data_IF_115409932416
#
_entry.id   IF_115409932416
#
_cell.length_a   1.000
_cell.length_b   1.000
_cell.length_c   1.000
_cell.angle_alpha   90.00
_cell.angle_beta   90.00
_cell.angle_gamma   90.00
#
_symmetry.space_group_name_H-M   'P 1'
#
loop_
_entity.id
_entity.type
_entity.pdbx_description
1 polymer ?
#
# COMPACT_ATOMS: atom_id res chain seq x y z
N UNK A 1 6.24 -14.47 -17.76
CA UNK A 1 5.71 -13.27 -17.24
C UNK A 1 4.90 -13.21 -15.95
N UNK A 2 5.46 -11.59 -15.00
CA UNK A 2 5.49 -11.93 -14.05
C UNK A 2 4.24 -11.14 -13.48
N UNK A 3 2.92 -12.04 -13.05
CA UNK A 3 1.50 -11.24 -13.41
C UNK A 3 1.30 -10.26 -12.00
N UNK A 4 1.93 -10.37 -10.95
CA UNK A 4 1.96 -9.49 -9.66
C UNK A 4 3.28 -9.80 -9.12
N UNK A 5 3.34 -8.73 -8.03
CA UNK A 5 4.97 -8.88 -7.26
C UNK A 5 4.07 -8.75 -5.73
N UNK A 6 4.13 -9.86 -4.80
CA UNK A 6 4.11 -9.71 -3.36
C UNK A 6 5.22 -8.34 -2.32
N UNK A 7 5.03 -8.48 -2.42
CA UNK A 7 5.66 -7.67 -0.46
C UNK A 7 5.42 -7.40 0.47
N UNK A 8 6.01 -7.89 1.84
CA UNK A 8 5.20 -8.27 3.13
C UNK A 8 6.35 -7.90 4.12
N UNK A 9 5.81 -7.86 5.07
CA UNK A 9 6.23 -7.49 6.62
C UNK A 9 6.16 -7.98 7.74
N UNK A 10 6.65 -7.74 8.50
CA UNK A 10 6.10 -8.58 9.94
C UNK A 10 4.95 -8.33 11.06
N UNK A 11 4.76 -6.74 10.86
CA UNK A 11 3.58 -5.88 11.41
C UNK A 11 3.00 -5.26 10.69
N UNK A 12 3.16 -4.25 10.06
CA UNK A 12 2.46 -3.04 9.62
C UNK A 12 3.39 -2.89 8.42
N UNK A 13 2.81 -2.37 7.75
CA UNK A 13 3.04 -1.41 5.67
C UNK A 13 2.53 -0.65 5.93
N UNK A 14 3.41 1.06 6.13
CA UNK A 14 2.63 2.66 5.94
C UNK A 14 3.47 2.53 4.12
N UNK A 15 2.60 2.93 3.30
CA UNK A 15 2.86 3.50 1.88
C UNK A 15 2.42 5.03 1.94
N UNK A 16 3.43 6.00 2.12
CA UNK A 16 2.48 7.63 1.72
C UNK A 16 3.01 7.79 0.54
N UNK A 17 2.11 8.57 0.02
CA UNK A 17 1.80 9.59 -1.07
C UNK A 17 2.96 10.46 -2.22
N UNK A 18 3.53 10.82 -0.63
CA UNK A 18 4.97 12.03 -0.89
C UNK A 18 5.86 10.68 -1.42
N UNK A 19 6.30 10.01 -0.46
CA UNK A 19 7.46 8.25 -0.97
C UNK A 19 7.41 8.20 -2.49
N UNK A 20 5.95 8.29 -2.91
CA UNK A 20 5.48 7.07 -4.23
C UNK A 20 5.73 8.60 -5.48
N UNK A 21 4.77 9.81 -4.91
CA UNK A 21 5.61 10.74 -6.02
C UNK A 21 7.29 11.06 -6.04
N UNK A 22 7.65 10.96 -5.30
CA UNK A 22 9.44 11.19 -5.34
C UNK A 22 10.21 10.07 -5.75
N UNK A 23 9.51 8.87 -5.89
CA UNK A 23 10.10 7.67 -6.40
C UNK A 23 9.80 7.31 -7.49
N UNK A 24 8.14 8.14 -7.95
CA UNK A 24 7.54 7.74 -9.69
C UNK A 24 8.43 8.81 -10.60
N UNK A 25 8.95 10.41 -9.86
CA UNK A 25 8.71 11.69 -10.27
C UNK A 25 7.58 12.40 -10.89
N UNK A 26 6.73 11.87 -10.69
CA UNK A 26 5.51 12.76 -11.00
C UNK A 26 4.27 12.55 -10.18
N UNK A 27 3.06 13.56 -9.85
CA UNK A 27 2.03 13.50 -9.05
C UNK A 27 0.89 11.97 -9.24
N UNK A 28 0.97 11.99 -7.98
CA UNK A 28 0.41 10.40 -7.45
C UNK A 28 -0.98 10.40 -6.98
N UNK A 29 -2.22 9.91 -7.22
CA UNK A 29 -3.18 9.60 -6.26
C UNK A 29 -3.51 8.71 -5.97
N UNK A 30 -3.73 8.82 -4.50
CA UNK A 30 -3.64 7.13 -3.05
C UNK A 30 -5.35 6.63 -4.08
N UNK A 31 -5.95 6.73 -4.84
CA UNK A 31 -6.93 6.06 -5.69
C UNK A 31 -6.51 4.95 -6.69
N UNK A 32 -5.07 5.56 -7.20
CA UNK A 32 -4.74 5.17 -8.08
C UNK A 32 -4.06 3.51 -7.80
N UNK A 33 -3.85 3.80 -6.47
CA UNK A 33 -2.91 2.17 -6.00
C UNK A 33 -4.27 1.14 -5.75
N UNK A 34 -5.77 1.22 -5.26
CA UNK A 34 -6.18 0.44 -5.61
C UNK A 34 -6.67 -0.53 -6.59
N UNK A 35 -6.70 0.45 -7.60
CA UNK A 35 -6.59 -0.10 -9.04
C UNK A 35 -5.09 -1.00 -9.19
N UNK A 36 -4.35 -1.06 -8.77
CA UNK A 36 -2.94 -1.35 -8.84
C UNK A 36 -3.15 -2.96 -8.06
N UNK A 37 -3.60 -3.02 -7.23
CA UNK A 37 -3.80 -3.16 -5.59
C UNK A 37 -4.21 -4.90 -5.99
N UNK A 38 -3.96 -5.92 -6.50
CA UNK A 38 -4.61 -7.08 -6.63
C UNK A 38 -4.82 -8.30 -5.59
N UNK A 39 -4.47 -7.84 -4.53
CA UNK A 39 -4.98 -8.43 -3.30
C UNK A 39 -3.84 -8.02 -2.36
N UNK A 40 -4.47 -8.18 -0.87
CA UNK A 40 -3.95 -7.46 0.33
C UNK A 40 -3.71 -8.92 1.46
N UNK A 41 -2.74 -8.75 2.35
CA UNK A 41 -2.98 -9.62 3.51
C UNK A 41 -3.43 -8.66 4.56
N UNK A 42 -4.12 -9.04 5.61
CA UNK A 42 -4.32 -8.34 7.10
C UNK A 42 -5.34 -7.59 6.79
N UNK A 43 -5.55 -5.91 7.20
CA UNK A 43 -6.53 -5.01 7.14
C UNK A 43 -5.66 -3.79 6.56
N UNK A 44 -6.14 -2.83 5.54
CA UNK A 44 -5.92 -2.23 5.38
C UNK A 44 -6.67 -0.73 6.00
N UNK A 45 -6.07 0.20 5.92
CA UNK A 45 -6.74 2.05 6.27
C UNK A 45 -6.33 2.72 5.12
N UNK A 46 -7.00 2.96 4.57
CA UNK A 46 -6.82 3.72 3.73
C UNK A 46 -7.54 5.60 4.14
N UNK A 47 -6.11 6.59 3.43
CA UNK A 47 -6.22 7.98 3.98
C UNK A 47 -5.43 8.87 2.19
N UNK A 48 -6.20 9.69 2.03
CA UNK A 48 -5.36 10.57 0.99
C UNK A 48 -3.95 10.43 1.40
N UNK A 49 -3.51 10.49 1.94
CA UNK A 49 -2.18 10.97 2.16
C UNK A 49 -1.54 9.72 1.77
N UNK A 50 -2.06 8.33 2.50
CA UNK A 50 -1.13 7.12 2.91
C UNK A 50 -2.17 5.73 2.89
N UNK A 51 -1.76 4.90 2.47
CA UNK A 51 -2.63 3.50 3.25
C UNK A 51 -1.38 2.75 4.25
N UNK A 52 -2.24 2.30 4.85
CA UNK A 52 -1.55 1.25 5.67
C UNK A 52 -2.33 -0.03 5.63
N UNK A 53 -1.06 -1.20 5.95
CA UNK A 53 -1.84 -2.75 5.91
C UNK A 53 -1.09 -2.95 7.50
N UNK A 54 -2.37 -3.75 8.45
CA UNK A 54 -1.62 -4.17 9.50
C UNK A 54 -2.60 -5.33 9.66
N UNK A 55 -1.65 -6.06 10.76
CA UNK A 55 -2.20 -7.54 11.20
C UNK A 55 -3.15 -7.32 12.59
N UNK A 56 -4.32 -7.28 13.06
CA UNK A 56 -4.77 -7.16 14.23
C UNK A 56 -4.50 -8.69 15.33
N UNK A 57 -3.81 -8.32 15.71
CA UNK A 57 -3.37 -9.74 16.73
C UNK A 57 -4.98 -9.62 17.83
N UNK A 58 -5.25 -10.81 17.62
CA UNK A 58 -6.23 -11.04 18.89
C UNK A 58 -5.46 -11.64 19.74
N UNK A 59 -5.86 -10.66 20.77
CA UNK A 59 -5.18 -10.88 22.05
C UNK A 59 -5.93 -11.49 22.55
#
# INVERSE_FOLDING_TARGET
MVAYIRVQTDGEMTIRRSTIEEMLGRPFKMNDLEINLASFAGRIETDPEYVRFYFVKHL
#
